data_IF_771328296698
#
_entry.id   IF_771328296698
#
_cell.length_a   1.000
_cell.length_b   1.000
_cell.length_c   1.000
_cell.angle_alpha   90.00
_cell.angle_beta   90.00
_cell.angle_gamma   90.00
#
_symmetry.space_group_name_H-M   'P 1'
#
loop_
_entity.id
_entity.type
_entity.pdbx_description
1 polymer ?
#
# COMPACT_ATOMS: atom_id res chain seq x y z
N UNK A 1 8.79 -18.33 -14.38
CA UNK A 1 9.63 -18.31 -14.54
C UNK A 1 10.32 -17.97 -13.05
N UNK A 2 11.08 -19.25 -11.95
CA UNK A 2 11.22 -19.12 -11.02
C UNK A 2 12.80 -19.21 -10.72
N UNK A 3 13.61 -18.92 -10.26
CA UNK A 3 15.07 -18.93 -9.74
C UNK A 3 15.46 -20.25 -9.23
N UNK A 4 16.87 -20.61 -8.94
CA UNK A 4 17.32 -21.62 -7.95
C UNK A 4 17.00 -22.08 -6.72
N UNK A 5 16.40 -20.77 -6.36
CA UNK A 5 15.81 -20.58 -4.56
C UNK A 5 14.20 -20.51 -4.75
N UNK A 6 13.41 -20.92 -6.17
CA UNK A 6 11.84 -20.88 -6.15
C UNK A 6 11.66 -19.23 -5.93
N UNK A 7 12.02 -18.23 -6.24
CA UNK A 7 12.04 -16.67 -6.09
C UNK A 7 11.15 -16.63 -7.35
N UNK A 8 10.16 -15.51 -7.41
CA UNK A 8 9.94 -14.90 -8.88
C UNK A 8 11.28 -14.14 -9.33
N UNK A 9 11.31 -14.92 -10.75
CA UNK A 9 12.46 -13.90 -11.38
C UNK A 9 11.94 -12.63 -11.49
N UNK A 10 10.45 -12.17 -11.98
CA UNK A 10 10.03 -10.84 -12.22
C UNK A 10 10.62 -10.07 -10.73
N UNK A 11 9.90 -10.46 -9.67
CA UNK A 11 10.02 -9.74 -8.50
C UNK A 11 11.56 -9.87 -8.32
N UNK A 12 12.40 -10.25 -8.17
CA UNK A 12 14.00 -10.69 -8.25
C UNK A 12 14.65 -9.41 -9.39
N UNK A 13 13.85 -9.20 -10.67
CA UNK A 13 14.49 -8.66 -11.42
C UNK A 13 13.67 -6.62 -11.30
N UNK A 14 12.51 -6.63 -10.57
CA UNK A 14 12.36 -5.38 -9.74
C UNK A 14 13.03 -5.15 -8.79
N UNK A 15 13.28 -6.00 -7.61
CA UNK A 15 14.42 -5.57 -6.48
C UNK A 15 15.79 -5.09 -7.36
N UNK A 16 16.22 -6.14 -8.42
CA UNK A 16 17.65 -5.67 -8.93
C UNK A 16 17.94 -4.13 -9.53
N UNK A 17 16.42 -4.13 -10.02
CA UNK A 17 16.49 -2.45 -10.73
C UNK A 17 16.06 -1.95 -10.04
N UNK A 18 15.41 -2.00 -8.59
CA UNK A 18 15.53 -0.87 -7.31
C UNK A 18 17.09 -0.44 -6.90
N UNK A 19 17.42 -1.99 -6.39
CA UNK A 19 18.70 -1.87 -5.93
C UNK A 19 20.18 -1.31 -7.01
N UNK A 20 20.21 -1.39 -8.01
CA UNK A 20 21.15 -0.99 -8.64
C UNK A 20 20.74 0.47 -9.94
N UNK A 21 19.74 0.19 -9.44
CA UNK A 21 19.59 2.05 -10.78
C UNK A 21 18.71 2.73 -9.85
N UNK A 22 17.77 2.79 -9.22
CA UNK A 22 17.20 3.92 -8.16
C UNK A 22 17.62 4.11 -6.93
N UNK A 23 18.70 3.22 -6.49
CA UNK A 23 19.66 3.81 -5.49
C UNK A 23 20.83 4.46 -5.77
N UNK A 24 20.87 4.38 -6.80
CA UNK A 24 22.16 4.65 -8.11
C UNK A 24 22.50 6.56 -8.13
N UNK A 25 20.83 6.52 -8.57
CA UNK A 25 20.69 8.07 -8.89
C UNK A 25 20.73 8.90 -7.33
N UNK A 26 20.41 9.94 -7.14
CA UNK A 26 20.21 10.92 -6.13
C UNK A 26 18.78 11.43 -5.90
N UNK A 27 17.94 10.03 -5.71
CA UNK A 27 16.85 9.92 -5.93
C UNK A 27 16.16 10.63 -4.33
N UNK A 28 15.34 11.85 -4.11
CA UNK A 28 14.56 11.97 -3.06
C UNK A 28 13.64 10.99 -2.83
N UNK A 29 13.66 10.25 -1.98
CA UNK A 29 12.88 9.11 -1.30
C UNK A 29 11.86 10.33 -0.82
N UNK A 30 12.09 10.89 0.33
CA UNK A 30 10.81 11.78 1.13
C UNK A 30 9.87 12.02 0.20
N UNK A 31 9.85 12.37 -1.60
CA UNK A 31 8.80 12.43 -2.10
C UNK A 31 7.74 11.29 -2.39
N UNK A 32 8.30 10.10 -2.10
CA UNK A 32 7.54 9.12 -2.00
C UNK A 32 6.84 8.62 -0.72
N UNK A 33 6.57 8.97 -0.08
CA UNK A 33 5.82 9.08 1.24
C UNK A 33 4.78 10.39 1.21
N UNK A 34 5.03 11.50 0.73
CA UNK A 34 4.23 12.29 0.08
C UNK A 34 3.38 11.65 -0.49
N UNK A 35 4.04 11.46 -1.39
CA UNK A 35 2.67 10.96 -2.43
C UNK A 35 1.83 9.90 -2.48
N UNK A 36 2.15 9.00 -1.47
CA UNK A 36 1.15 8.36 -1.13
C UNK A 36 0.63 8.19 -0.34
N UNK A 37 0.90 9.53 0.57
CA UNK A 37 -0.18 10.38 1.83
C UNK A 37 -1.16 11.04 0.76
N UNK A 38 -0.31 11.85 -0.47
CA UNK A 38 -2.10 12.49 -1.16
C UNK A 38 -2.27 11.51 -1.96
N UNK A 39 -2.06 10.29 -2.37
CA UNK A 39 -3.13 9.74 -2.95
C UNK A 39 -4.17 8.79 -2.14
N UNK A 40 -3.59 8.96 -0.61
CA UNK A 40 -4.70 8.45 0.08
C UNK A 40 -5.86 9.82 0.84
N UNK A 41 -5.24 11.29 1.00
CA UNK A 41 -5.94 12.03 1.57
C UNK A 41 -6.88 12.85 0.54
N UNK A 42 -6.61 13.04 -0.87
CA UNK A 42 -7.17 13.21 -1.89
C UNK A 42 -6.97 12.44 -3.07
N UNK A 43 -8.11 11.34 -3.46
CA UNK A 43 -7.55 10.32 -4.56
C UNK A 43 -8.18 10.60 -5.11
N UNK A 44 -8.48 11.62 -5.80
CA UNK A 44 -9.09 12.13 -7.28
C UNK A 44 -8.24 13.07 -7.81
N UNK A 45 -7.16 13.64 -7.27
CA UNK A 45 -6.25 14.81 -7.55
C UNK A 45 -4.61 13.93 -7.64
N UNK A 46 -4.91 12.58 -8.44
CA UNK A 46 -3.94 12.22 -9.22
C UNK A 46 -2.85 13.25 -10.03
N UNK A 47 -1.60 12.92 -9.22
CA UNK A 47 -0.68 13.63 -10.37
C UNK A 47 -0.01 12.61 -11.04
N UNK A 48 1.03 12.45 -12.21
CA UNK A 48 1.79 11.70 -12.04
C UNK A 48 3.44 12.71 -12.01
N UNK A 49 3.80 12.74 -10.95
CA UNK A 49 5.38 13.33 -10.67
C UNK A 49 6.40 12.59 -11.71
N UNK A 50 7.67 12.66 -12.07
CA UNK A 50 8.23 12.29 -12.98
C UNK A 50 9.24 11.49 -11.80
N UNK A 51 9.38 12.61 -10.49
CA UNK A 51 10.27 11.69 -9.42
C UNK A 51 10.05 10.80 -8.89
N UNK A 52 8.67 10.05 -9.26
CA UNK A 52 8.34 9.11 -8.47
C UNK A 52 8.91 8.11 -9.57
N UNK A 53 8.75 6.34 -8.66
CA UNK A 53 9.49 5.39 -9.49
C UNK A 53 7.86 4.79 -9.96
N UNK A 54 7.81 4.30 -10.77
CA UNK A 54 6.39 3.53 -10.89
C UNK A 54 5.80 2.08 -10.08
N UNK A 55 6.74 1.48 -9.63
CA UNK A 55 5.81 1.05 -8.45
C UNK A 55 5.32 1.57 -7.44
N UNK A 56 5.82 2.98 -7.05
CA UNK A 56 5.23 3.57 -6.09
C UNK A 56 4.29 4.32 -6.35
N UNK A 57 3.90 4.52 -7.58
CA UNK A 57 3.09 5.46 -8.53
C UNK A 57 1.74 4.26 -8.62
N UNK A 58 2.18 3.17 -8.81
CA UNK A 58 1.11 1.91 -8.55
C UNK A 58 0.26 1.89 -7.46
N UNK A 59 1.01 1.51 -6.15
CA UNK A 59 0.90 1.26 -4.86
C UNK A 59 0.10 2.75 -4.45
N UNK A 60 0.29 3.70 -4.98
CA UNK A 60 -0.63 5.06 -4.80
C UNK A 60 -1.58 5.27 -5.14
N UNK A 61 -1.45 4.74 -6.55
CA UNK A 61 -3.09 4.56 -7.68
C UNK A 61 -4.03 3.55 -6.63
N UNK A 62 -3.66 2.43 -6.34
CA UNK A 62 -4.06 1.29 -5.46
C UNK A 62 -4.81 1.94 -4.68
N UNK A 63 -4.30 2.65 -3.30
CA UNK A 63 -4.72 3.05 -2.14
C UNK A 63 -5.38 4.07 -2.68
N UNK A 64 -5.39 5.34 -3.60
CA UNK A 64 -6.56 5.88 -4.24
C UNK A 64 -7.63 5.18 -4.19
N UNK A 65 -7.68 4.53 -5.23
CA UNK A 65 -8.85 3.46 -5.20
C UNK A 65 -9.21 2.82 -4.15
N UNK A 66 -8.83 2.80 -3.16
CA UNK A 66 -9.49 2.06 -1.34
C UNK A 66 -10.11 3.47 -0.70
N UNK A 67 -9.22 4.60 -1.14
CA UNK A 67 -9.54 5.55 0.15
C UNK A 67 -10.81 6.73 -1.26
N UNK A 68 -10.70 6.43 -2.23
CA UNK A 68 -12.36 6.53 -3.08
C UNK A 68 -13.57 5.63 -2.33
N UNK A 69 -13.18 4.20 -2.19
CA UNK A 69 -14.00 3.66 -1.67
C UNK A 69 -14.29 3.79 -0.01
N UNK A 70 -13.11 4.15 0.71
CA UNK A 70 -13.35 4.70 2.05
C UNK A 70 -14.51 5.92 2.27
N UNK A 71 -14.28 6.78 1.69
CA UNK A 71 -14.84 7.83 1.30
C UNK A 71 -16.48 7.60 0.98
N UNK A 72 -16.84 6.70 0.09
CA UNK A 72 -17.93 6.29 -0.28
C UNK A 72 -18.71 5.58 0.81
N UNK A 73 -17.75 4.69 1.56
CA UNK A 73 -18.54 3.96 2.75
C UNK A 73 -18.79 4.60 3.74
N UNK A 74 -17.74 5.98 4.28
CA UNK A 74 -18.07 7.16 5.23
C UNK A 74 -19.77 8.04 4.91
N UNK A 75 -19.62 8.28 3.59
CA UNK A 75 -20.87 9.29 3.24
C UNK A 75 -22.16 8.61 2.81
N UNK A 76 -21.97 6.91 2.32
CA UNK A 76 -23.33 6.76 1.93
C UNK A 76 -23.57 5.67 2.85
N UNK A 77 -22.41 4.71 3.69
CA UNK A 77 -22.39 3.27 3.81
C UNK A 77 -22.98 2.18 3.19
N UNK A 78 -23.05 1.51 3.29
CA UNK A 78 -23.90 -0.09 2.85
C UNK A 78 -24.73 0.37 1.55
N UNK A 79 -25.03 2.03 1.24
CA UNK A 79 -25.97 1.88 0.11
C UNK A 79 -25.01 2.07 -1.34
N UNK A 80 -23.88 2.24 -1.00
CA UNK A 80 -22.60 3.02 -2.06
C UNK A 80 -22.31 1.25 -1.81
N UNK A 81 -21.34 1.13 -1.50
CA UNK A 81 -20.35 -0.05 -1.02
C UNK A 81 -20.58 -1.43 -0.14
N UNK A 82 -20.42 -2.43 -0.95
CA UNK A 82 -20.78 -3.80 -0.39
C UNK A 82 -19.66 -3.89 0.74
N UNK A 83 -19.65 -4.97 1.97
CA UNK A 83 -18.60 -5.58 2.72
C UNK A 83 -17.51 -6.39 1.76
N UNK A 84 -18.35 -7.15 0.98
CA UNK A 84 -17.04 -7.73 -0.31
C UNK A 84 -16.39 -7.17 -0.82
N UNK A 85 -16.57 -5.63 -1.61
CA UNK A 85 -15.67 -4.74 -1.86
C UNK A 85 -14.54 -4.48 -0.62
N UNK A 86 -15.07 -3.82 0.19
CA UNK A 86 -14.43 -4.02 1.78
C UNK A 86 -13.33 -4.63 2.37
N UNK A 87 -13.74 -6.21 1.61
CA UNK A 87 -12.89 -7.30 2.35
C UNK A 87 -11.98 -7.62 1.11
N UNK A 88 -12.22 -7.20 -0.32
CA UNK A 88 -11.08 -7.54 -1.01
C UNK A 88 -10.01 -6.52 -1.07
N UNK A 89 -10.30 -5.04 -0.87
CA UNK A 89 -9.38 -3.73 -0.85
C UNK A 89 -8.52 -4.28 0.29
N UNK A 90 -9.32 -4.50 2.14
CA UNK A 90 -8.34 -4.93 3.02
C UNK A 90 -7.77 -5.70 2.62
N UNK A 91 -7.90 -7.24 1.92
CA UNK A 91 -6.89 -8.41 2.05
C UNK A 91 -6.37 -7.53 0.79
N UNK A 92 -6.11 -6.96 -0.23
CA UNK A 92 -5.21 -6.58 -1.23
C UNK A 92 -4.17 -5.77 -0.56
N UNK A 93 -4.61 -4.67 0.23
CA UNK A 93 -3.55 -3.61 1.06
C UNK A 93 -2.76 -4.65 1.87
N UNK A 94 -3.15 -5.72 2.58
CA UNK A 94 -2.84 -6.97 3.67
C UNK A 94 -1.87 -7.05 2.80
N UNK A 95 -1.71 -8.11 1.61
CA UNK A 95 -0.58 -8.46 0.89
C UNK A 95 0.56 -7.57 0.74
N UNK A 96 -0.13 -6.44 -0.12
CA UNK A 96 0.45 -5.38 -0.11
C UNK A 96 2.13 -4.86 1.13
N UNK A 97 0.88 -4.31 2.02
CA UNK A 97 1.98 -4.08 3.35
C UNK A 97 2.78 -5.31 3.34
N UNK A 98 2.38 -6.85 3.13
CA UNK A 98 3.16 -8.05 3.91
C UNK A 98 4.29 -7.78 2.79
N UNK A 99 4.19 -7.82 1.57
CA UNK A 99 5.44 -7.41 0.40
C UNK A 99 6.12 -6.72 1.23
N UNK A 100 5.90 -5.60 1.23
CA UNK A 100 7.01 -4.26 1.73
C UNK A 100 7.85 -4.39 2.80
N UNK A 101 6.65 -5.34 3.94
CA UNK A 101 7.27 -5.28 5.07
C UNK A 101 8.33 -6.57 5.34
N UNK A 102 8.48 -7.86 4.40
CA UNK A 102 9.33 -8.63 4.30
C UNK A 102 10.75 -7.97 3.54
N UNK A 103 9.90 -7.08 2.77
CA UNK A 103 11.79 -6.28 2.43
C UNK A 103 12.05 -5.68 3.31
N UNK A 104 11.67 -4.91 4.29
CA UNK A 104 12.58 -3.99 5.52
C UNK A 104 13.59 -5.46 6.19
N UNK A 105 12.87 -6.33 6.59
CA UNK A 105 13.20 -7.35 7.29
C UNK A 105 14.67 -8.12 6.96
N UNK A 106 14.88 -8.15 5.32
CA UNK A 106 16.13 -8.34 5.21
C UNK A 106 17.02 -7.69 5.02
N UNK A 107 16.99 -5.97 5.35
CA UNK A 107 18.09 -5.08 4.88
C UNK A 107 18.79 -4.51 6.52
N UNK A 108 18.59 -5.52 7.34
CA UNK A 108 18.81 -5.30 8.47
C UNK A 108 20.72 -4.67 9.12
N UNK A 109 20.71 -3.17 8.96
CA UNK A 109 22.08 -2.73 9.19
C UNK A 109 23.15 -1.99 8.63
N UNK A 110 22.42 -1.95 7.11
CA UNK A 110 23.01 -0.79 6.52
C UNK A 110 21.72 0.25 6.36
N UNK A 111 22.19 1.84 6.59
CA UNK A 111 21.66 3.08 6.63
C UNK A 111 21.32 3.11 4.87
N UNK A 112 20.24 2.42 4.24
CA UNK A 112 19.82 2.24 2.98
C UNK A 112 18.62 3.40 3.21
N UNK A 113 18.54 4.70 2.31
CA UNK A 113 17.49 5.23 2.33
C UNK A 113 16.14 4.63 2.08
N UNK A 114 16.19 4.06 0.94
CA UNK A 114 14.79 2.95 0.90
C UNK A 114 14.29 2.10 1.84
N UNK A 115 14.69 1.84 2.94
CA UNK A 115 14.16 1.30 3.58
C UNK A 115 14.11 2.11 4.83
N UNK A 116 14.04 3.24 5.16
CA UNK A 116 13.61 4.45 5.87
C UNK A 116 12.17 4.55 5.47
N UNK A 117 12.15 5.30 4.15
CA UNK A 117 11.20 5.71 3.42
C UNK A 117 10.01 4.15 3.28
N UNK A 118 11.24 3.26 2.81
CA UNK A 118 9.72 2.13 2.90
C UNK A 118 8.89 1.81 4.47
N UNK A 119 9.46 2.11 5.05
CA UNK A 119 9.13 2.12 6.61
C UNK A 119 8.24 3.54 7.04
N UNK A 120 8.38 4.61 6.14
CA UNK A 120 7.22 5.88 6.51
C UNK A 120 6.20 5.58 5.55
N UNK A 121 5.88 4.75 4.12
CA UNK A 121 5.02 4.51 2.93
C UNK A 121 4.18 3.30 4.12
N UNK A 122 4.70 2.21 4.34
CA UNK A 122 3.74 1.06 5.24
C UNK A 122 3.41 1.44 6.36
N UNK A 123 3.86 2.91 7.16
CA UNK A 123 3.08 3.29 8.31
C UNK A 123 2.23 3.65 7.89
N UNK A 124 1.99 4.32 6.69
CA UNK A 124 1.11 5.15 5.88
C UNK A 124 -0.05 4.64 6.14
N UNK A 125 0.23 3.01 5.11
CA UNK A 125 -0.55 2.09 4.63
C UNK A 125 -1.00 1.84 5.76
N UNK A 126 -0.82 1.21 6.89
CA UNK A 126 -1.10 0.69 7.69
C UNK A 126 -2.72 1.61 8.31
N UNK A 127 -1.92 2.23 8.63
CA UNK A 127 -3.10 3.49 9.18
C UNK A 127 -4.05 3.61 8.67
N UNK A 128 -4.18 4.05 7.05
CA UNK A 128 -5.23 3.80 6.71
C UNK A 128 -5.87 2.31 6.71
N UNK A 129 -5.04 1.53 6.40
CA UNK A 129 -6.00 0.04 6.70
C UNK A 129 -6.82 0.08 8.11
N UNK A 130 -6.15 0.33 9.02
CA UNK A 130 -7.01 0.54 10.25
C UNK A 130 -8.03 1.57 10.37
N UNK A 131 -7.66 2.66 9.86
CA UNK A 131 -9.33 3.72 10.08
C UNK A 131 -9.92 2.73 9.24
N UNK A 132 -9.66 2.84 7.76
CA UNK A 132 -10.95 1.79 7.11
C UNK A 132 -11.42 0.51 8.18
N UNK A 133 -10.60 -0.21 8.29
CA UNK A 133 -11.13 -1.30 9.07
C UNK A 133 -12.25 -0.90 10.09
N UNK A 134 -11.86 0.32 11.04
CA UNK A 134 -13.01 0.72 11.87
C UNK A 134 -14.07 0.75 11.52
N UNK A 135 -14.06 1.87 10.84
CA UNK A 135 -14.76 2.54 9.42
C UNK A 135 -15.97 1.24 9.33
N UNK A 136 -15.44 0.37 8.24
CA UNK A 136 -16.08 -0.86 8.24
C UNK A 136 -17.26 -1.14 9.44
N UNK A 137 -16.25 -1.45 10.38
CA UNK A 137 -16.81 -2.28 12.01
C UNK A 137 -18.15 -1.02 12.33
N UNK A 138 -17.99 0.16 12.22
CA UNK A 138 -18.87 1.33 12.86
C UNK A 138 -20.10 1.15 11.75
N UNK A 139 -20.21 1.22 10.37
CA UNK A 139 -21.11 1.10 9.68
C UNK A 139 -21.65 -0.23 9.21
N UNK A 140 -21.41 -1.53 9.35
CA UNK A 140 -21.64 -2.62 9.06
C UNK A 140 -21.99 -3.46 10.27
N UNK A 141 -22.00 -3.18 11.47
CA UNK A 141 -21.71 -3.99 12.65
C UNK A 141 -22.11 -5.18 12.97
N UNK A 142 -23.05 -5.25 11.85
CA UNK A 142 -23.80 -7.38 12.04
C UNK A 142 -23.33 -7.87 10.98
N UNK A 143 -22.37 -7.66 10.31
CA UNK A 143 -22.17 -8.42 8.95
C UNK A 143 -20.97 -9.69 9.58
N UNK A 144 -21.71 -10.75 9.34
CA UNK A 144 -20.58 -12.01 10.53
C UNK A 144 -19.29 -12.19 9.50
N UNK A 145 -19.44 -11.42 7.91
CA UNK A 145 -18.00 -11.87 7.33
C UNK A 145 -17.16 -10.72 8.43
N UNK A 146 -17.18 -9.86 8.96
CA UNK A 146 -16.67 -8.91 9.86
C UNK A 146 -15.10 -9.37 10.17
N UNK A 147 -15.42 -10.11 11.13
CA UNK A 147 -14.27 -11.30 11.79
C UNK A 147 -13.37 -11.99 11.19
N UNK A 148 -13.54 -12.20 9.86
CA UNK A 148 -12.11 -12.24 8.86
C UNK A 148 -11.57 -11.39 7.97
N UNK A 149 -12.24 -9.86 8.29
CA UNK A 149 -11.74 -8.58 7.70
C UNK A 149 -10.26 -8.47 8.87
N UNK A 150 -10.91 -8.67 10.09
CA UNK A 150 -10.14 -7.62 11.21
C UNK A 150 -8.65 -8.44 11.50
N UNK A 151 -8.18 -9.63 11.15
CA UNK A 151 -7.36 -10.72 11.50
C UNK A 151 -6.50 -10.46 10.28
N UNK A 152 -5.99 -8.77 10.09
CA UNK A 152 -4.64 -8.02 9.60
C UNK A 152 -3.44 -8.37 10.45
#
# INVERSE_FOLDING_TARGET
EEDDNHNCIFQNSILNYYENVVTREDNDFSTYASYIKACIDEPQDLTDPSDVDLVIKIIGTVFAWFSIEDIFLKDHGMEAISIELCGTSLWCAKRLISALGRHIQIFDGKANQLAKVSKDIIQLLIDFALQKSFRILECMPDDKKLVNLILI
#
